data_IF_732262087456
#
_entry.id   IF_732262087456
#
_cell.length_a   1.000
_cell.length_b   1.000
_cell.length_c   1.000
_cell.angle_alpha   90.00
_cell.angle_beta   90.00
_cell.angle_gamma   90.00
#
_symmetry.space_group_name_H-M   'P 1'
#
loop_
_entity.id
_entity.type
_entity.pdbx_description
1 polymer ?
#
# COMPACT_ATOMS: atom_id res chain seq x y z
N UNK A 1 -66.05 7.61 -22.24
CA UNK A 1 -66.39 7.37 -20.93
C UNK A 1 -65.58 6.86 -19.67
N UNK A 2 -64.55 7.46 -19.18
CA UNK A 2 -65.34 7.99 -17.88
C UNK A 2 -65.47 6.82 -16.91
N UNK A 3 -64.90 7.40 -15.23
CA UNK A 3 -65.44 6.85 -14.55
C UNK A 3 -65.66 5.05 -14.15
N UNK A 4 -65.25 5.29 -12.80
CA UNK A 4 -64.92 5.60 -11.74
C UNK A 4 -64.40 4.03 -10.34
N UNK A 5 -63.42 4.74 -9.74
CA UNK A 5 -62.46 4.56 -7.99
C UNK A 5 -64.04 4.29 -7.36
N UNK A 6 -64.09 3.18 -6.39
CA UNK A 6 -64.50 2.90 -5.08
C UNK A 6 -63.54 1.91 -4.01
N UNK A 7 -63.19 2.06 -3.48
CA UNK A 7 -63.03 2.10 -1.88
C UNK A 7 -63.96 1.07 -1.71
N UNK A 8 -63.25 0.54 -0.33
CA UNK A 8 -63.90 -0.27 1.08
C UNK A 8 -63.01 0.24 2.01
N UNK A 9 -64.63 0.44 2.69
CA UNK A 9 -64.20 0.63 4.16
C UNK A 9 -64.09 -1.00 4.86
N UNK A 10 -64.32 -1.06 6.18
CA UNK A 10 -64.49 -0.11 7.61
C UNK A 10 -64.20 -1.65 8.33
N UNK A 11 -63.38 -1.27 9.38
CA UNK A 11 -64.02 -1.61 10.87
C UNK A 11 -64.53 -3.38 11.36
N UNK A 12 -63.32 -3.40 12.62
CA UNK A 12 -63.77 -4.74 13.14
C UNK A 12 -62.47 -5.83 14.34
N UNK A 13 -62.85 -5.69 15.19
CA UNK A 13 -61.70 -5.47 16.44
C UNK A 13 -61.65 -7.54 17.09
N UNK A 14 -60.38 -7.40 17.86
CA UNK A 14 -60.55 -7.95 18.95
C UNK A 14 -58.87 -9.39 19.39
N UNK A 15 -59.26 -9.35 20.08
CA UNK A 15 -58.23 -10.53 21.28
C UNK A 15 -56.84 -10.82 21.01
N UNK A 16 -56.17 -11.02 22.33
CA UNK A 16 -54.76 -11.02 22.86
C UNK A 16 -54.43 -12.94 22.50
N UNK A 17 -53.35 -13.09 22.22
CA UNK A 17 -52.58 -14.36 22.88
C UNK A 17 -51.45 -14.12 22.75
N UNK A 18 -50.29 -14.41 23.97
CA UNK A 18 -48.97 -14.26 23.92
C UNK A 18 -48.52 -15.85 23.23
N UNK A 19 -47.66 -15.87 21.92
CA UNK A 19 -46.66 -16.98 21.76
C UNK A 19 -45.37 -17.13 21.45
N UNK A 20 -44.82 -16.77 22.45
CA UNK A 20 -43.00 -16.99 22.22
C UNK A 20 -42.69 -18.47 21.51
N UNK A 21 -41.72 -18.35 20.41
CA UNK A 21 -40.96 -18.84 20.27
C UNK A 21 -39.36 -18.71 20.54
N UNK A 22 -38.80 -18.22 20.99
CA UNK A 22 -37.13 -18.00 20.84
C UNK A 22 -36.33 -19.51 19.51
N UNK A 23 -35.92 -18.95 18.68
CA UNK A 23 -34.67 -19.99 17.64
C UNK A 23 -33.41 -18.92 17.53
N UNK A 24 -32.43 -19.35 18.18
CA UNK A 24 -30.96 -18.85 18.39
C UNK A 24 -30.28 -19.42 16.76
N UNK A 25 -29.59 -18.63 16.22
CA UNK A 25 -29.18 -18.61 14.54
C UNK A 25 -27.68 -18.02 14.63
N UNK A 26 -26.97 -18.39 14.86
CA UNK A 26 -25.25 -17.57 14.82
C UNK A 26 -24.66 -17.52 13.32
N UNK A 27 -24.55 -16.58 12.82
CA UNK A 27 -23.49 -16.53 12.17
C UNK A 27 -22.14 -15.44 12.80
N UNK A 28 -21.49 -16.10 13.08
CA UNK A 28 -20.36 -15.43 13.38
C UNK A 28 -19.56 -15.13 12.05
N UNK A 29 -19.29 -14.35 11.08
CA UNK A 29 -18.60 -14.08 10.40
C UNK A 29 -17.52 -13.12 11.08
N UNK A 30 -15.99 -13.87 11.06
CA UNK A 30 -15.01 -12.88 11.21
C UNK A 30 -15.02 -11.77 10.51
N UNK A 31 -15.36 -10.61 10.50
CA UNK A 31 -15.55 -9.40 9.69
C UNK A 31 -13.75 -9.13 10.83
N UNK A 32 -12.55 -9.30 10.16
CA UNK A 32 -11.77 -9.02 9.78
C UNK A 32 -11.65 -7.27 9.64
N UNK A 33 -11.73 -6.37 10.89
CA UNK A 33 -11.51 -4.73 10.90
C UNK A 33 -10.47 -4.46 9.36
N UNK A 34 -11.03 -3.91 8.29
CA UNK A 34 -10.01 -3.30 7.54
C UNK A 34 -9.88 -1.84 8.34
N UNK A 35 -9.03 -1.61 8.78
CA UNK A 35 -8.68 -0.35 9.54
C UNK A 35 -8.36 0.61 8.07
N UNK A 36 -9.22 1.71 7.91
CA UNK A 36 -9.12 2.42 7.24
C UNK A 36 -8.82 3.44 7.80
N UNK A 37 -7.99 3.72 8.85
CA UNK A 37 -7.66 5.38 10.12
C UNK A 37 -6.36 5.60 9.31
N UNK A 38 -6.23 5.70 7.85
CA UNK A 38 -4.93 6.58 7.24
C UNK A 38 -5.33 8.00 6.74
N UNK A 39 -6.80 8.41 6.65
CA UNK A 39 -6.64 9.73 6.24
C UNK A 39 -8.37 10.63 6.78
N UNK A 40 -7.76 11.13 7.47
CA UNK A 40 -8.20 12.54 8.13
C UNK A 40 -7.95 12.95 9.21
N UNK A 41 -7.35 13.99 9.24
CA UNK A 41 -6.20 14.74 9.90
C UNK A 41 -7.62 15.49 10.73
N UNK A 42 -7.52 15.43 12.27
CA UNK A 42 -8.87 16.31 12.91
C UNK A 42 -9.38 15.42 14.55
N UNK A 43 -8.36 14.75 14.89
CA UNK A 43 -8.71 14.31 16.47
C UNK A 43 -9.36 15.75 17.07
N UNK A 44 -10.27 15.87 17.89
CA UNK A 44 -10.46 16.95 19.42
C UNK A 44 -9.94 15.92 20.17
N UNK A 45 -9.22 16.97 21.24
CA UNK A 45 -8.69 16.22 22.42
C UNK A 45 -9.79 16.11 23.65
N UNK A 46 -9.43 14.75 24.22
CA UNK A 46 -9.66 14.57 25.76
C UNK A 46 -8.68 13.65 26.04
N UNK A 47 -8.65 14.88 27.30
CA UNK A 47 -7.07 14.33 28.33
C UNK A 47 -7.33 13.35 28.84
N UNK A 48 -6.76 12.51 28.84
CA UNK A 48 -6.32 11.33 29.43
C UNK A 48 -4.50 11.13 30.08
N UNK A 49 -4.22 11.00 31.17
CA UNK A 49 -2.92 10.88 31.45
C UNK A 49 -1.55 9.92 30.46
N UNK A 50 -1.08 10.58 29.93
CA UNK A 50 -0.52 10.23 28.86
C UNK A 50 0.33 8.98 29.20
N UNK A 51 0.50 8.18 28.77
CA UNK A 51 1.18 6.36 28.64
C UNK A 51 2.55 7.57 27.68
N UNK A 52 3.71 7.14 28.40
CA UNK A 52 4.95 7.77 27.66
C UNK A 52 4.79 7.97 25.90
N UNK A 53 4.99 8.60 25.62
CA UNK A 53 5.16 8.77 23.95
C UNK A 53 6.07 8.01 23.51
N UNK A 54 6.03 6.16 23.18
CA UNK A 54 6.31 5.69 22.13
C UNK A 54 7.57 6.73 20.82
N UNK A 55 8.44 6.51 21.13
CA UNK A 55 9.40 7.47 20.78
C UNK A 55 8.86 6.43 18.71
N UNK A 56 8.49 7.52 18.00
CA UNK A 56 8.42 7.65 16.82
C UNK A 56 8.98 6.82 16.04
N UNK A 57 8.79 5.75 15.21
CA UNK A 57 10.01 4.82 14.86
C UNK A 57 10.65 5.45 14.03
N UNK A 58 11.90 5.48 13.55
CA UNK A 58 12.72 6.42 12.79
C UNK A 58 12.52 5.80 10.76
N UNK A 59 11.90 6.90 10.38
CA UNK A 59 11.50 6.89 8.92
C UNK A 59 13.22 5.94 8.04
N UNK A 60 13.92 6.13 8.48
CA UNK A 60 14.55 5.07 7.97
C UNK A 60 14.93 3.76 8.43
N UNK A 61 14.27 3.34 9.00
CA UNK A 61 13.59 1.75 9.39
C UNK A 61 12.86 1.20 8.67
N UNK A 62 11.65 2.26 8.37
CA UNK A 62 10.34 1.81 7.52
C UNK A 62 10.32 1.84 6.28
N UNK A 63 10.01 0.55 5.33
CA UNK A 63 9.82 0.75 4.25
C UNK A 63 8.65 0.98 3.70
N UNK A 64 7.94 1.53 4.69
CA UNK A 64 6.94 2.32 3.78
C UNK A 64 7.29 3.66 3.73
N UNK A 65 7.94 4.36 3.89
CA UNK A 65 8.86 5.67 3.38
C UNK A 65 9.97 5.85 2.92
N UNK A 66 9.75 7.31 2.20
CA UNK A 66 11.17 7.29 1.16
C UNK A 66 11.99 7.64 2.21
N UNK A 67 12.76 7.68 2.75
CA UNK A 67 13.78 8.03 3.58
C UNK A 67 14.11 6.60 4.31
N UNK A 68 13.43 5.54 3.96
CA UNK A 68 14.31 4.35 3.86
C UNK A 68 15.65 4.07 3.43
N UNK A 69 16.11 3.75 4.06
CA UNK A 69 18.07 3.52 4.32
C UNK A 69 17.94 3.14 2.34
N UNK A 70 17.52 1.67 2.03
CA UNK A 70 17.69 0.87 1.06
C UNK A 70 17.23 2.01 -0.35
N UNK A 71 16.40 2.96 0.56
CA UNK A 71 15.68 3.81 -1.01
C UNK A 71 16.80 4.75 -1.40
N UNK A 72 17.97 4.66 -0.93
CA UNK A 72 18.70 6.45 -1.33
C UNK A 72 19.04 6.72 -2.98
N UNK A 73 18.69 5.98 -3.58
CA UNK A 73 18.62 6.15 -5.36
C UNK A 73 17.43 5.47 -5.64
N UNK A 74 16.22 5.71 -5.32
CA UNK A 74 14.95 5.01 -5.56
C UNK A 74 14.36 6.04 -6.87
N UNK A 75 13.71 6.01 -7.48
CA UNK A 75 12.82 6.30 -8.38
C UNK A 75 11.77 5.44 -8.67
N UNK A 76 10.34 6.32 -8.29
CA UNK A 76 9.16 5.38 -8.55
C UNK A 76 8.13 4.78 -7.45
N UNK A 77 6.96 4.24 -7.86
CA UNK A 77 6.29 3.73 -6.36
C UNK A 77 6.76 2.24 -5.70
N UNK A 78 6.56 2.70 -4.18
CA UNK A 78 7.29 1.40 -4.06
C UNK A 78 6.66 0.38 -3.90
N UNK A 79 7.04 -1.18 -4.21
CA UNK A 79 6.37 -2.21 -4.37
C UNK A 79 5.28 -3.06 -3.01
N UNK A 80 6.07 -2.13 -2.08
CA UNK A 80 6.23 -2.49 -0.62
C UNK A 80 4.59 -2.05 -0.46
N UNK A 81 4.28 -1.02 -1.09
CA UNK A 81 2.51 -0.68 -1.00
C UNK A 81 1.56 -1.02 -2.25
N UNK A 82 1.88 -1.64 -2.98
CA UNK A 82 1.35 -2.15 -4.13
C UNK A 82 0.94 -3.71 -4.32
N UNK A 83 1.00 -4.14 -2.77
CA UNK A 83 0.81 -5.75 -3.06
C UNK A 83 2.16 -6.49 -2.78
N UNK A 84 3.45 -6.19 -3.18
CA UNK A 84 4.44 -6.72 -3.28
C UNK A 84 5.02 -6.71 -1.93
N UNK A 85 6.57 -6.71 -2.18
CA UNK A 85 7.38 -6.49 -0.57
C UNK A 85 8.64 -5.57 -1.05
N UNK A 86 9.66 -5.85 0.00
CA UNK A 86 10.87 -4.97 -0.54
C UNK A 86 11.87 -5.76 -1.75
N UNK A 87 11.17 -7.03 -2.06
CA UNK A 87 12.35 -7.67 -3.06
C UNK A 87 11.66 -8.61 -3.89
N UNK A 88 10.22 -8.43 -3.78
CA UNK A 88 9.44 -9.30 -4.15
C UNK A 88 8.30 -8.94 -5.24
N UNK A 89 8.01 -8.57 -6.63
CA UNK A 89 7.35 -8.11 -6.89
C UNK A 89 5.39 -8.64 -7.01
N UNK A 90 4.70 -7.95 -7.01
CA UNK A 90 3.40 -7.99 -6.85
C UNK A 90 2.82 -9.25 -8.05
N UNK A 91 1.73 -9.87 -7.23
CA UNK A 91 0.99 -10.69 -8.45
C UNK A 91 0.73 -10.33 -9.66
N UNK A 92 0.94 -10.74 -10.87
CA UNK A 92 0.91 -10.81 -12.44
C UNK A 92 1.64 -9.10 -12.91
N UNK A 93 2.60 -8.82 -11.99
CA UNK A 93 3.50 -8.10 -12.75
C UNK A 93 5.07 -9.06 -12.68
N UNK A 94 5.69 -9.06 -13.59
CA UNK A 94 7.01 -9.36 -13.82
C UNK A 94 8.40 -8.54 -13.26
N UNK A 95 8.78 -8.94 -12.54
CA UNK A 95 10.57 -8.30 -11.94
C UNK A 95 11.46 -8.00 -13.69
N UNK A 96 12.07 -6.54 -13.26
CA UNK A 96 12.94 -6.17 -14.46
C UNK A 96 13.88 -7.04 -15.40
N UNK A 97 14.60 -7.31 -16.51
CA UNK A 97 15.53 -7.89 -16.73
C UNK A 97 16.82 -7.72 -16.42
N UNK A 98 16.48 -6.23 -16.29
CA UNK A 98 17.40 -5.19 -16.12
C UNK A 98 17.17 -4.01 -14.76
N UNK A 99 18.36 -3.62 -14.38
CA UNK A 99 18.04 -2.23 -12.61
C UNK A 99 19.24 -1.91 -13.00
N UNK A 100 18.97 -0.44 -12.43
CA UNK A 100 20.10 0.06 -11.49
C UNK A 100 20.62 0.40 -10.40
N UNK A 101 21.63 0.37 -9.88
CA UNK A 101 22.36 0.23 -8.77
C UNK A 101 22.52 1.21 -7.89
N UNK A 102 21.58 1.71 -6.71
CA UNK A 102 22.51 2.63 -5.67
C UNK A 102 23.44 1.73 -4.38
N UNK A 103 24.17 2.56 -4.11
CA UNK A 103 25.01 2.37 -2.77
C UNK A 103 24.54 2.86 -1.87
N UNK A 104 23.75 2.31 -1.19
CA UNK A 104 23.15 3.19 -0.41
C UNK A 104 23.61 2.74 1.73
N UNK A 105 24.02 3.64 2.46
CA UNK A 105 24.31 3.16 3.86
C UNK A 105 23.32 2.67 4.75
N UNK A 106 23.86 1.41 5.23
CA UNK A 106 22.90 1.35 6.19
C UNK A 106 23.28 1.83 7.78
N UNK A 107 22.21 2.70 8.71
CA UNK A 107 22.18 2.90 9.47
C UNK A 107 22.62 1.83 10.93
N UNK A 108 22.18 1.20 10.86
CA UNK A 108 22.34 -0.06 11.86
C UNK A 108 23.43 -0.53 12.33
N UNK A 109 24.50 -0.97 10.97
CA UNK A 109 25.92 -1.43 10.93
C UNK A 109 26.80 -0.52 10.30
N UNK A 110 26.16 0.79 9.90
CA UNK A 110 27.42 1.77 9.49
C UNK A 110 27.54 1.37 7.87
N UNK A 111 27.31 -0.15 7.37
CA UNK A 111 27.99 -0.67 6.10
C UNK A 111 27.43 0.01 5.07
N UNK A 112 28.47 0.34 3.40
CA UNK A 112 27.57 0.51 2.24
C UNK A 112 26.98 -0.56 1.59
N UNK A 113 26.13 -0.90 0.91
CA UNK A 113 25.19 -1.98 0.29
C UNK A 113 25.03 -1.44 -0.84
N UNK A 114 24.85 -2.02 -1.90
CA UNK A 114 24.47 -2.18 -3.57
C UNK A 114 23.15 -2.72 -3.58
N UNK A 115 22.19 -1.88 -3.76
CA UNK A 115 20.70 -2.08 -3.83
C UNK A 115 20.95 -2.05 -5.34
N UNK A 116 20.08 -3.25 -5.45
CA UNK A 116 19.80 -3.56 -7.28
C UNK A 116 18.40 -2.75 -7.26
N UNK A 117 18.20 -2.12 -7.95
CA UNK A 117 16.38 -1.50 -8.24
C UNK A 117 15.95 -2.16 -9.36
N UNK A 118 14.89 -3.48 -9.15
CA UNK A 118 14.36 -4.04 -10.17
C UNK A 118 13.02 -3.80 -10.03
N UNK A 119 12.69 -2.82 -11.43
CA UNK A 119 11.38 -3.09 -11.66
C UNK A 119 10.27 -3.96 -11.91
N UNK A 120 9.07 -3.79 -11.45
CA UNK A 120 7.68 -4.77 -11.49
C UNK A 120 7.20 -3.96 -12.72
N UNK A 121 6.96 -5.15 -13.68
CA UNK A 121 6.58 -4.69 -14.80
C UNK A 121 5.20 -5.09 -15.59
N UNK A 122 4.56 -4.79 -16.51
CA UNK A 122 3.28 -5.59 -17.31
C UNK A 122 2.26 -4.92 -16.76
N UNK A 123 1.90 -4.41 -15.68
CA UNK A 123 1.06 -2.95 -15.31
C UNK A 123 1.12 -1.96 -15.51
N UNK A 124 0.09 -1.40 -15.24
CA UNK A 124 -0.18 0.24 -15.21
C UNK A 124 0.78 0.63 -13.79
N UNK A 125 0.94 1.96 -13.95
CA UNK A 125 1.67 2.48 -12.63
C UNK A 125 0.57 2.36 -11.62
N UNK A 126 1.12 1.59 -10.49
CA UNK A 126 1.09 1.70 -8.78
C UNK A 126 0.03 2.78 -8.54
N UNK A 127 0.62 3.67 -8.34
CA UNK A 127 -0.21 5.19 -7.80
C UNK A 127 0.14 5.16 -6.06
N UNK A 128 0.91 4.22 -5.84
CA UNK A 128 0.95 4.88 -4.12
C UNK A 128 2.32 4.34 -4.02
N UNK A 129 2.49 5.61 -2.72
CA UNK A 129 4.23 5.36 -1.93
C UNK A 129 5.77 6.54 -3.31
N UNK A 130 5.30 7.04 -4.08
CA UNK A 130 6.30 7.55 -5.16
C UNK A 130 7.25 8.03 -4.04
N UNK A 131 7.89 7.92 -4.39
CA UNK A 131 9.79 8.18 -4.39
C UNK A 131 10.27 8.52 -5.23
N UNK A 132 11.41 9.67 -4.41
CA UNK A 132 12.58 10.15 -5.89
C UNK A 132 13.47 10.60 -5.23
N UNK A 133 14.85 9.46 -4.76
CA UNK A 133 15.94 10.16 -3.99
C UNK A 133 17.29 9.94 -5.31
N UNK A 134 18.04 10.54 -5.07
CA UNK A 134 19.14 10.81 -6.24
C UNK A 134 20.69 10.32 -5.55
N UNK A 135 20.95 9.91 -4.68
CA UNK A 135 22.13 9.22 -3.85
C UNK A 135 23.21 8.80 -5.20
N UNK A 136 23.76 9.50 -4.99
CA UNK A 136 25.46 9.02 -5.66
C UNK A 136 24.44 9.09 -7.54
N UNK A 137 23.38 8.97 -8.17
CA UNK A 137 23.04 9.45 -9.26
C UNK A 137 23.48 9.78 -10.64
N UNK A 138 23.68 8.89 -11.37
CA UNK A 138 24.72 9.69 -12.60
C UNK A 138 23.67 9.70 -13.67
N UNK A 139 23.84 11.12 -14.59
CA UNK A 139 22.77 10.84 -15.67
C UNK A 139 23.30 9.91 -16.46
N UNK A 140 22.46 9.38 -17.62
CA UNK A 140 22.37 8.34 -18.24
C UNK A 140 23.07 7.70 -19.07
N UNK A 141 24.34 8.76 -19.87
CA UNK A 141 25.91 8.20 -20.43
C UNK A 141 26.24 7.48 -18.65
N UNK A 142 25.74 7.07 -17.81
CA UNK A 142 26.63 6.31 -16.81
C UNK A 142 25.36 5.33 -16.26
N UNK A 143 24.82 4.38 -17.34
CA UNK A 143 23.08 4.25 -17.50
C UNK A 143 23.29 3.03 -15.89
N UNK A 144 24.17 1.91 -15.58
CA UNK A 144 23.89 1.56 -14.34
C UNK A 144 23.81 1.74 -13.06
N UNK A 145 24.10 3.35 -12.96
CA UNK A 145 23.63 4.23 -11.67
C UNK A 145 22.59 5.52 -12.34
N UNK A 146 21.90 5.44 -13.51
CA UNK A 146 20.81 6.29 -13.68
C UNK A 146 19.34 5.70 -13.22
N UNK A 147 18.53 6.47 -12.51
CA UNK A 147 17.28 6.22 -12.48
C UNK A 147 16.29 6.76 -13.08
N UNK A 148 16.14 7.82 -13.91
CA UNK A 148 15.19 8.48 -14.76
C UNK A 148 14.87 7.54 -15.94
N UNK A 149 14.84 6.21 -16.23
CA UNK A 149 14.59 5.66 -17.16
C UNK A 149 13.37 4.71 -17.00
N UNK A 150 12.89 4.09 -17.60
CA UNK A 150 11.99 2.91 -17.47
C UNK A 150 13.15 1.63 -17.96
N UNK A 151 12.97 1.28 -16.66
CA UNK A 151 13.94 -0.45 -16.59
C UNK A 151 13.47 -1.51 -16.88
N UNK A 152 12.10 -1.43 -17.13
CA UNK A 152 11.34 -2.34 -17.61
C UNK A 152 11.39 -2.91 -19.43
N UNK A 153 12.66 -1.67 -19.59
CA UNK A 153 12.60 -1.49 -21.22
C UNK A 153 13.20 -3.29 -21.78
N UNK A 154 13.91 -3.58 -21.17
CA UNK A 154 14.31 -5.69 -21.81
C UNK A 154 13.45 -6.16 -21.17
N UNK A 155 11.70 -6.23 -20.71
CA UNK A 155 10.52 -7.24 -20.20
C UNK A 155 10.03 -7.27 -21.92
N UNK A 156 9.68 -8.07 -21.23
CA UNK A 156 8.38 -8.60 -22.54
C UNK A 156 6.69 -7.56 -22.76
N UNK A 157 6.95 -7.07 -21.68
CA UNK A 157 5.84 -5.57 -21.22
C UNK A 157 6.28 -4.82 -21.31
N UNK A 158 6.69 -3.21 -21.80
CA UNK A 158 7.66 -2.17 -21.06
C UNK A 158 6.97 -1.33 -20.19
N UNK A 159 5.23 -1.63 -19.48
CA UNK A 159 4.87 -1.01 -18.59
C UNK A 159 5.35 -1.26 -17.54
N UNK A 160 5.38 0.24 -16.64
CA UNK A 160 6.12 0.28 -15.45
C UNK A 160 4.82 0.21 -14.35
N UNK A 161 5.00 -0.70 -13.37
CA UNK A 161 3.97 -0.52 -12.30
C UNK A 161 4.66 0.13 -11.06
N UNK A 162 5.85 -0.28 -10.17
CA UNK A 162 6.51 -0.37 -9.23
C UNK A 162 8.20 -0.56 -8.87
N UNK A 163 8.62 -0.51 -8.28
CA UNK A 163 10.43 -0.90 -8.31
C UNK A 163 10.13 -1.22 -6.85
N UNK A 164 11.21 -2.27 -6.34
CA UNK A 164 12.11 -3.68 -5.33
C UNK A 164 13.29 -2.43 -5.42
N UNK A 165 13.59 -3.05 -3.98
CA UNK A 165 14.83 -2.48 -3.39
C UNK A 165 15.52 -3.90 -3.04
N UNK A 166 16.66 -4.38 -3.64
CA UNK A 166 17.35 -5.92 -3.41
C UNK A 166 18.76 -5.65 -3.31
N UNK A 167 19.09 -6.21 -2.08
CA UNK A 167 20.18 -5.96 -1.69
C UNK A 167 21.19 -6.90 -2.51
N UNK A 168 22.41 -6.52 -3.37
CA UNK A 168 23.26 -7.45 -4.51
C UNK A 168 24.33 -7.88 -3.65
N UNK A 169 24.82 -6.91 -2.81
CA UNK A 169 26.30 -7.42 -1.47
C UNK A 169 26.17 -5.90 -1.00
N UNK A 170 27.54 -5.80 -0.38
CA UNK A 170 28.54 -4.99 0.45
C UNK A 170 29.44 -4.40 -0.54
N UNK A 171 29.21 -3.38 -0.56
CA UNK A 171 30.05 -1.91 -1.78
C UNK A 171 31.41 -2.01 -1.13
#
# INVERSE_FOLDING_TARGET
MACARWRTGTAGAACSRAWGVALVGGAVLPMLPFDRSGQSSGAAHAAEPSPRKAAKPDPREDPLQCEYWRYCAFDGYLCTCCGGSLTQCPPGTEASKVSWIGTCLNPQDGRQYLVSYNDCCGKGSCGECLCNNNERERPGYRLGVHNDINWCMANTSPMFHCTTAIIAGVA
#
